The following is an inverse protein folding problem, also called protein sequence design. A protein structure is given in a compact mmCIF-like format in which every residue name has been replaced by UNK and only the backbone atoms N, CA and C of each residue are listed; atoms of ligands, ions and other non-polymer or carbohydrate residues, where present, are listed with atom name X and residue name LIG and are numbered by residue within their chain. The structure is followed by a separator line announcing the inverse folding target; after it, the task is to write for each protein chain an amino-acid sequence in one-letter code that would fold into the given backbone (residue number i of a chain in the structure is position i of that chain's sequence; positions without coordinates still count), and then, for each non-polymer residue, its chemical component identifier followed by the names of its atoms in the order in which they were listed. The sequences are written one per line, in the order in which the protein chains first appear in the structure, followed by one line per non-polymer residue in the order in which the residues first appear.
data_IF_830229713184
#
_entry.id   IF_830229713184
#
_cell.length_a   1.000
_cell.length_b   1.000
_cell.length_c   1.000
_cell.angle_alpha   90.00
_cell.angle_beta   90.00
_cell.angle_gamma   90.00
#
_symmetry.space_group_name_H-M   'P 1'
#
loop_
_entity.id
_entity.type
_entity.pdbx_description
1 polymer ?
#
# COMPACT_ATOMS: atom_id res chain seq x y z
N UNK A 1 10.87 -10.69 -22.74
CA UNK A 1 10.11 -11.26 -22.04
C UNK A 1 9.59 -13.14 -21.99
N UNK A 2 8.93 -13.14 -22.87
CA UNK A 2 8.39 -14.20 -23.63
C UNK A 2 9.81 -15.38 -23.60
N UNK A 3 11.03 -15.03 -23.61
CA UNK A 3 12.11 -15.90 -23.89
C UNK A 3 12.63 -16.38 -21.90
N UNK A 4 11.78 -15.94 -20.94
CA UNK A 4 12.45 -16.15 -19.99
C UNK A 4 11.45 -18.19 -19.74
N UNK A 5 10.74 -18.27 -19.76
CA UNK A 5 9.58 -19.25 -19.85
C UNK A 5 10.08 -20.15 -20.64
N UNK A 6 10.48 -20.43 -21.58
CA UNK A 6 11.67 -21.02 -23.03
C UNK A 6 12.75 -21.45 -22.57
N UNK A 7 13.30 -20.38 -21.98
CA UNK A 7 15.06 -20.41 -21.50
C UNK A 7 14.97 -21.33 -20.42
N UNK A 8 14.13 -21.20 -19.32
CA UNK A 8 13.97 -22.39 -18.34
C UNK A 8 13.84 -23.61 -18.33
N UNK A 9 12.45 -24.28 -19.42
CA UNK A 9 12.81 -25.33 -19.98
C UNK A 9 13.59 -25.70 -21.02
N UNK A 10 14.50 -24.86 -21.28
CA UNK A 10 16.11 -25.44 -22.30
C UNK A 10 16.77 -25.46 -21.48
N UNK A 11 16.97 -25.04 -20.25
CA UNK A 11 17.83 -25.38 -19.30
C UNK A 11 17.50 -26.73 -18.30
N UNK A 12 16.58 -27.12 -17.95
CA UNK A 12 15.97 -28.12 -17.19
C UNK A 12 16.41 -29.23 -18.49
N UNK A 13 16.32 -28.90 -19.40
CA UNK A 13 16.02 -30.09 -20.68
C UNK A 13 17.34 -30.79 -21.04
N UNK A 14 18.40 -29.52 -20.96
CA UNK A 14 20.00 -29.89 -21.76
C UNK A 14 21.14 -30.24 -19.97
N UNK A 15 19.83 -29.95 -18.51
CA UNK A 15 21.04 -30.85 -17.62
C UNK A 15 20.06 -32.21 -17.68
N UNK A 16 18.59 -32.54 -17.95
CA UNK A 16 18.07 -33.70 -17.52
C UNK A 16 19.20 -34.44 -18.85
N UNK A 17 19.60 -34.25 -20.29
CA UNK A 17 20.27 -34.40 -21.22
C UNK A 17 21.51 -35.10 -20.48
N UNK A 18 22.39 -34.25 -19.69
CA UNK A 18 23.61 -34.81 -19.18
C UNK A 18 23.30 -35.48 -17.97
N UNK A 19 22.64 -35.62 -17.24
CA UNK A 19 22.59 -36.41 -15.84
C UNK A 19 21.38 -38.28 -16.56
N UNK A 20 20.42 -38.18 -17.58
CA UNK A 20 20.27 -39.49 -17.81
C UNK A 20 21.10 -39.88 -19.08
N UNK A 21 22.34 -40.61 -18.57
CA UNK A 21 23.02 -41.20 -19.84
C UNK A 21 22.11 -42.71 -20.29
N UNK A 22 21.54 -42.90 -19.55
CA UNK A 22 21.14 -44.24 -19.35
C UNK A 22 19.89 -44.55 -20.05
N UNK A 23 18.90 -43.53 -20.09
CA UNK A 23 17.29 -43.54 -20.03
C UNK A 23 17.39 -43.33 -21.98
N UNK A 24 16.46 -43.58 -22.25
CA UNK A 24 15.51 -43.39 -23.85
C UNK A 24 16.00 -41.90 -24.09
N UNK A 25 16.20 -40.83 -24.43
CA UNK A 25 15.96 -39.36 -24.86
C UNK A 25 14.70 -39.00 -25.63
N UNK A 26 13.77 -38.73 -24.46
CA UNK A 26 12.62 -38.11 -24.90
C UNK A 26 12.85 -36.81 -25.62
N UNK A 27 12.95 -36.54 -26.91
CA UNK A 27 13.07 -35.10 -27.25
C UNK A 27 11.55 -34.75 -27.43
N UNK A 28 11.12 -33.56 -26.01
CA UNK A 28 10.16 -32.92 -25.97
C UNK A 28 10.44 -31.68 -27.11
N UNK A 29 9.76 -31.67 -27.80
CA UNK A 29 10.03 -30.45 -28.85
C UNK A 29 9.91 -28.98 -28.33
N UNK A 30 10.22 -28.27 -28.56
CA UNK A 30 9.99 -26.99 -27.40
C UNK A 30 8.14 -26.39 -28.13
N UNK A 31 7.42 -26.18 -27.09
CA UNK A 31 6.31 -26.18 -27.14
C UNK A 31 6.29 -24.14 -27.61
N UNK A 32 5.66 -23.34 -28.42
CA UNK A 32 5.60 -22.58 -28.35
C UNK A 32 4.53 -21.92 -27.21
N UNK A 33 5.26 -20.19 -26.94
CA UNK A 33 4.51 -20.12 -25.76
C UNK A 33 3.12 -18.85 -26.52
N UNK A 34 2.59 -18.45 -25.30
CA UNK A 34 1.24 -17.92 -25.45
C UNK A 34 1.50 -16.28 -25.19
N UNK A 35 0.73 -15.27 -26.24
CA UNK A 35 0.94 -13.69 -25.83
C UNK A 35 0.12 -13.44 -24.80
N UNK A 36 0.64 -12.53 -23.82
CA UNK A 36 -0.17 -12.25 -22.59
C UNK A 36 -0.70 -10.64 -23.01
N UNK A 37 -2.10 -10.79 -22.59
CA UNK A 37 -2.15 -9.05 -22.49
C UNK A 37 -2.50 -8.63 -20.78
N UNK A 38 -1.59 -8.12 -20.46
CA UNK A 38 -1.35 -7.15 -19.45
C UNK A 38 -2.60 -6.45 -18.80
N UNK A 39 -2.23 -6.22 -18.07
CA UNK A 39 -3.43 -4.92 -17.25
C UNK A 39 -3.04 -3.71 -17.36
N UNK A 40 -1.55 -3.57 -17.68
CA UNK A 40 -1.01 -2.10 -17.55
C UNK A 40 -1.51 -1.29 -18.66
N UNK A 41 -1.64 0.07 -18.50
CA UNK A 41 -1.96 0.91 -19.24
C UNK A 41 -1.10 2.26 -19.56
N UNK A 42 0.09 2.39 -20.51
CA UNK A 42 1.49 2.92 -20.98
C UNK A 42 1.05 4.78 -20.58
N UNK A 43 0.00 5.08 -20.64
CA UNK A 43 0.02 6.07 -20.63
C UNK A 43 -0.09 7.07 -18.87
N UNK A 44 -1.24 5.54 -18.27
CA UNK A 44 -1.40 5.84 -17.06
C UNK A 44 0.43 5.57 -16.12
N UNK A 45 1.01 4.38 -16.57
CA UNK A 45 2.46 4.36 -16.25
C UNK A 45 3.33 5.39 -16.57
N UNK A 46 3.14 6.04 -17.77
CA UNK A 46 4.11 7.23 -17.87
C UNK A 46 3.55 8.22 -16.72
N UNK A 47 2.42 8.73 -16.70
CA UNK A 47 1.88 9.14 -15.53
C UNK A 47 2.89 9.30 -14.11
N UNK A 48 2.49 7.77 -13.99
CA UNK A 48 2.91 7.91 -12.44
C UNK A 48 4.82 7.94 -12.23
N UNK A 49 5.23 7.60 -13.01
CA UNK A 49 6.50 7.53 -13.33
C UNK A 49 7.25 8.81 -13.73
N UNK A 50 6.78 9.90 -14.16
CA UNK A 50 7.23 10.92 -14.15
C UNK A 50 7.21 11.60 -13.00
N UNK A 51 5.78 11.62 -12.01
CA UNK A 51 5.38 11.94 -11.01
C UNK A 51 6.33 11.77 -9.91
N UNK A 52 6.27 10.49 -10.21
CA UNK A 52 7.58 9.93 -8.67
C UNK A 52 8.73 9.98 -8.96
N UNK A 53 9.31 10.14 -10.33
CA UNK A 53 10.70 10.67 -10.35
C UNK A 53 10.88 11.77 -10.56
N UNK A 54 10.19 12.68 -10.54
CA UNK A 54 10.10 14.04 -10.40
C UNK A 54 10.81 14.22 -8.67
N UNK A 55 9.64 13.90 -8.29
CA UNK A 55 10.09 14.01 -6.46
C UNK A 55 11.03 13.67 -5.72
N UNK A 56 11.19 12.06 -6.68
CA UNK A 56 12.95 11.48 -6.05
C UNK A 56 13.87 12.36 -5.95
N UNK A 57 13.82 12.77 -7.30
CA UNK A 57 15.10 13.66 -7.52
C UNK A 57 14.98 14.89 -7.12
N UNK A 58 13.77 15.58 -6.83
CA UNK A 58 13.65 16.79 -5.87
C UNK A 58 14.09 16.57 -4.48
N UNK A 59 13.75 15.58 -3.57
CA UNK A 59 14.27 15.54 -2.14
C UNK A 59 15.56 14.33 -2.10
N UNK A 60 16.09 13.88 -2.94
CA UNK A 60 17.32 13.02 -3.50
C UNK A 60 17.21 11.94 -2.66
N UNK A 61 15.39 11.34 -2.74
CA UNK A 61 15.57 10.06 -2.63
C UNK A 61 15.84 8.73 -2.72
N UNK A 62 16.37 7.58 -2.27
CA UNK A 62 17.09 6.14 -2.64
C UNK A 62 16.05 5.21 -2.90
N UNK A 63 14.96 5.46 -2.74
CA UNK A 63 13.80 4.12 -3.68
C UNK A 63 12.14 4.95 -3.24
N UNK A 64 11.79 4.13 -4.76
CA UNK A 64 10.30 5.23 -5.04
C UNK A 64 9.55 3.81 -5.61
N UNK A 65 8.11 3.98 -4.78
CA UNK A 65 7.11 3.11 -5.90
C UNK A 65 6.15 4.03 -5.61
N UNK A 66 5.16 3.86 -6.49
CA UNK A 66 3.84 4.20 -7.38
C UNK A 66 3.40 3.11 -7.81
N UNK A 67 1.81 2.98 -7.07
CA UNK A 67 1.04 1.89 -7.70
C UNK A 67 -0.20 2.22 -8.23
N UNK A 68 -0.82 2.46 -9.37
CA UNK A 68 -2.02 2.58 -9.30
C UNK A 68 -3.02 1.64 -9.69
N UNK A 69 -4.01 1.30 -9.18
CA UNK A 69 -5.40 0.18 -9.18
C UNK A 69 -6.66 0.89 -9.58
N UNK A 70 -7.04 -0.20 -10.43
CA UNK A 70 -8.77 0.19 -11.19
C UNK A 70 -9.39 -0.56 -9.91
N UNK A 71 -10.25 0.32 -9.01
CA UNK A 71 -11.18 -0.32 -7.44
C UNK A 71 -12.06 -1.35 -8.05
N UNK A 72 -12.92 -1.77 -9.30
CA UNK A 72 -13.70 -2.66 -9.05
C UNK A 72 -13.24 -4.03 -9.58
N UNK A 73 -11.98 -3.76 -10.61
CA UNK A 73 -11.71 -4.72 -11.21
C UNK A 73 -10.00 -5.71 -10.54
N UNK A 74 -9.36 -4.74 -9.70
CA UNK A 74 -8.36 -5.19 -8.92
C UNK A 74 -7.00 -4.79 -10.17
N UNK A 75 -7.17 -4.42 -11.60
CA UNK A 75 -6.54 -4.29 -12.59
C UNK A 75 -5.52 -3.47 -11.85
N UNK A 76 -4.06 -3.39 -11.88
CA UNK A 76 -3.24 -2.87 -12.13
C UNK A 76 -2.81 -2.09 -13.04
N UNK A 77 -3.23 -0.49 -13.02
CA UNK A 77 -2.59 0.24 -14.75
C UNK A 77 -1.35 0.37 -14.48
N UNK A 78 -0.69 0.65 -13.16
CA UNK A 78 0.44 1.02 -13.82
C UNK A 78 1.23 1.03 -11.96
N UNK A 79 2.55 0.10 -12.24
CA UNK A 79 3.46 -0.12 -11.34
C UNK A 79 4.39 0.45 -11.18
N UNK A 80 5.06 0.88 -11.12
CA UNK A 80 6.97 2.35 -10.88
C UNK A 80 8.10 1.93 -9.85
N UNK A 81 8.96 1.32 -9.74
CA UNK A 81 9.58 1.16 -9.04
C UNK A 81 11.22 1.23 -9.23
N UNK A 82 11.42 2.79 -8.50
CA UNK A 82 12.92 3.62 -9.13
C UNK A 82 13.67 3.71 -7.64
N UNK A 83 14.82 2.80 -8.32
CA UNK A 83 15.91 2.57 -6.99
C UNK A 83 17.28 3.94 -8.21
N UNK A 84 18.03 3.94 -7.00
CA UNK A 84 18.84 5.32 -7.12
C UNK A 84 20.03 4.67 -7.60
N UNK A 85 20.64 4.57 -8.63
CA UNK A 85 22.07 4.09 -8.94
C UNK A 85 22.70 5.12 -8.88
N UNK A 86 24.25 4.80 -8.91
CA UNK A 86 25.52 5.42 -8.25
C UNK A 86 25.78 6.42 -9.34
N UNK A 87 25.35 6.36 -10.64
CA UNK A 87 25.12 7.66 -11.66
C UNK A 87 24.72 8.91 -11.18
N UNK A 88 23.60 8.55 -10.06
CA UNK A 88 22.92 9.54 -9.86
C UNK A 88 21.08 9.46 -10.20
N UNK A 89 21.25 8.56 -11.05
CA UNK A 89 20.26 8.48 -12.20
C UNK A 89 18.75 7.40 -11.19
N UNK A 90 17.60 7.34 -11.57
CA UNK A 90 16.49 6.25 -11.14
C UNK A 90 16.81 5.23 -12.24
N UNK A 91 16.15 4.03 -11.71
CA UNK A 91 16.44 3.23 -12.49
C UNK A 91 15.13 1.92 -12.01
N UNK A 92 14.33 1.30 -12.59
CA UNK A 92 13.67 -0.11 -12.62
C UNK A 92 14.72 -1.02 -12.34
N UNK A 93 14.67 -1.81 -11.16
CA UNK A 93 16.13 -2.78 -10.53
C UNK A 93 15.61 -3.92 -10.16
N UNK A 94 14.04 -3.79 -9.02
CA UNK A 94 13.23 -4.87 -8.42
C UNK A 94 12.41 -4.11 -8.06
N UNK A 95 11.48 -5.22 -8.18
CA UNK A 95 9.77 -4.81 -7.71
C UNK A 95 9.40 -4.82 -6.32
N UNK A 96 9.95 -3.71 -5.73
CA UNK A 96 9.81 -3.11 -4.42
C UNK A 96 8.38 -3.21 -4.33
N UNK A 97 7.28 -2.60 -4.98
CA UNK A 97 6.19 -2.08 -4.48
C UNK A 97 5.63 -3.73 -4.35
N UNK A 98 6.03 -4.97 -4.30
CA UNK A 98 5.51 -6.32 -4.27
C UNK A 98 6.45 -7.06 -3.06
N UNK A 99 7.88 -6.80 -2.84
CA UNK A 99 8.53 -7.81 -2.06
C UNK A 99 9.28 -6.89 -0.91
N UNK A 100 8.70 -5.38 -1.03
CA UNK A 100 9.45 -4.89 0.10
C UNK A 100 8.72 -5.14 1.44
N UNK A 101 9.58 -5.71 2.47
CA UNK A 101 9.02 -6.15 3.76
C UNK A 101 9.10 -4.79 4.42
N UNK A 102 8.65 -3.60 4.60
CA UNK A 102 8.40 -2.55 4.91
C UNK A 102 7.85 -2.53 6.13
N UNK A 103 8.25 -1.29 7.52
CA UNK A 103 6.70 -1.48 8.68
C UNK A 103 6.03 -0.29 7.77
N UNK A 104 4.61 -0.29 7.82
CA UNK A 104 4.16 0.32 6.96
C UNK A 104 4.15 1.49 8.29
N UNK A 105 4.06 2.03 9.27
CA UNK A 105 3.90 3.39 9.42
C UNK A 105 2.52 3.89 9.73
N UNK A 106 2.01 4.82 9.72
CA UNK A 106 1.20 5.74 9.59
C UNK A 106 -0.56 5.21 8.53
N UNK A 107 -0.01 4.59 7.94
CA UNK A 107 -0.79 4.15 6.70
C UNK A 107 -1.47 2.80 7.67
N UNK A 108 -0.80 1.96 8.38
CA UNK A 108 -1.19 1.70 9.07
C UNK A 108 -2.62 1.62 9.96
N UNK A 109 -2.53 2.77 10.86
CA UNK A 109 -3.57 3.48 11.55
C UNK A 109 -4.98 3.27 11.41
N UNK A 110 -5.22 2.88 10.09
CA UNK A 110 -5.91 2.85 9.54
C UNK A 110 -6.91 1.78 9.55
N UNK A 111 -6.32 0.48 9.71
CA UNK A 111 -6.59 -0.77 9.46
C UNK A 111 -6.38 -0.66 11.82
N UNK A 112 -6.24 0.03 12.35
CA UNK A 112 -6.17 -0.20 13.88
C UNK A 112 -7.54 0.13 14.27
N UNK A 113 -7.70 1.46 13.64
CA UNK A 113 -9.20 2.27 14.13
C UNK A 113 -10.65 1.74 13.45
N UNK A 114 -9.89 1.02 12.45
CA UNK A 114 -11.22 0.15 12.07
C UNK A 114 -11.58 -1.21 12.87
N UNK A 115 -9.99 -1.60 13.70
CA UNK A 115 -10.71 -3.32 14.55
C UNK A 115 -11.34 -2.21 15.57
N UNK A 116 -11.04 -1.32 15.78
CA UNK A 116 -11.72 -0.56 17.19
C UNK A 116 -13.16 -0.16 16.93
N UNK A 117 -13.54 0.05 15.75
CA UNK A 117 -14.85 1.07 15.53
C UNK A 117 -16.00 -0.63 15.33
N UNK A 118 -15.47 -1.62 14.73
CA UNK A 118 -16.05 -2.61 13.85
C UNK A 118 -16.29 -3.52 15.18
N UNK A 119 -15.35 -3.94 16.51
CA UNK A 119 -15.50 -4.14 17.78
C UNK A 119 -16.28 -3.27 18.41
N UNK A 120 -17.07 -1.98 18.43
CA UNK A 120 -17.88 -1.22 19.01
C UNK A 120 -17.36 -0.17 20.22
N UNK A 121 -16.04 -0.67 19.88
CA UNK A 121 -15.09 0.18 21.39
C UNK A 121 -15.22 1.86 21.52
N UNK A 122 -14.99 2.32 19.94
CA UNK A 122 -14.94 3.61 19.71
C UNK A 122 -15.99 3.76 18.49
N UNK A 123 -16.13 5.10 18.73
CA UNK A 123 -16.73 6.07 17.29
C UNK A 123 -16.04 6.88 17.32
N UNK A 124 -16.10 7.91 15.50
CA UNK A 124 -15.55 8.62 15.33
C UNK A 124 -15.00 9.60 16.55
N UNK A 125 -16.10 9.98 17.03
CA UNK A 125 -16.63 11.15 17.88
C UNK A 125 -15.90 10.44 19.26
N UNK A 126 -15.20 9.70 19.75
CA UNK A 126 -14.63 9.18 20.97
C UNK A 126 -13.26 9.97 21.28
N UNK A 127 -13.25 10.66 22.00
CA UNK A 127 -12.45 11.91 22.71
C UNK A 127 -11.15 10.97 23.41
N UNK A 128 -9.95 11.23 22.97
CA UNK A 128 -8.88 10.76 23.65
C UNK A 128 -8.15 12.11 23.82
N UNK A 129 -7.68 12.39 25.30
CA UNK A 129 -6.58 13.47 25.64
C UNK A 129 -5.51 12.85 25.47
N UNK A 130 -4.71 13.65 24.29
CA UNK A 130 -3.39 13.51 24.02
C UNK A 130 -2.02 14.01 24.36
N UNK A 131 -2.69 15.12 25.62
CA UNK A 131 -1.99 16.44 25.76
C UNK A 131 -0.48 16.99 25.66
N UNK A 132 0.42 16.90 25.89
CA UNK A 132 1.48 17.79 25.00
C UNK A 132 2.08 16.80 23.88
N UNK A 133 1.48 15.84 23.28
CA UNK A 133 1.61 15.11 22.63
C UNK A 133 3.41 13.79 23.16
N UNK A 134 2.97 13.53 24.53
CA UNK A 134 3.69 12.92 24.80
C UNK A 134 3.48 11.94 26.37
N UNK A 135 3.37 10.05 25.46
CA UNK A 135 2.68 9.40 26.49
C UNK A 135 3.95 8.59 27.20
N UNK A 136 4.11 7.68 28.32
CA UNK A 136 4.59 7.33 28.37
C UNK A 136 3.92 5.48 28.23
N UNK A 137 4.45 4.72 27.77
CA UNK A 137 3.69 3.22 27.79
C UNK A 137 4.78 2.18 27.89
N UNK A 138 4.82 1.35 28.61
CA UNK A 138 5.60 0.55 29.46
C UNK A 138 7.09 0.67 29.58
N UNK A 139 7.46 1.57 30.06
CA UNK A 139 8.62 2.64 29.90
C UNK A 139 9.18 3.62 28.65
N UNK A 140 8.64 3.51 27.60
CA UNK A 140 8.62 3.63 26.09
C UNK A 140 7.49 4.95 25.48
N UNK A 141 8.56 6.12 25.09
CA UNK A 141 7.97 7.37 24.94
C UNK A 141 7.20 7.33 23.97
N UNK A 142 5.99 7.27 23.80
CA UNK A 142 5.51 7.30 22.48
C UNK A 142 4.79 8.84 22.14
N UNK A 143 5.04 9.10 20.82
CA UNK A 143 5.59 10.77 20.35
C UNK A 143 4.38 10.89 19.41
N UNK A 144 3.75 12.31 19.20
CA UNK A 144 2.83 12.73 18.58
C UNK A 144 4.40 13.68 17.93
N UNK A 145 4.51 14.03 15.95
CA UNK A 145 4.87 15.04 15.47
C UNK A 145 4.97 16.39 15.67
N UNK A 146 4.06 16.99 16.89
CA UNK A 146 4.14 18.08 17.21
C UNK A 146 4.02 18.34 18.48
N UNK A 147 5.45 17.22 19.43
CA UNK A 147 4.90 16.93 20.60
C UNK A 147 6.11 18.29 20.87
N UNK A 148 6.79 18.94 20.43
CA UNK A 148 7.41 19.59 20.55
C UNK A 148 6.89 21.18 20.08
N UNK A 149 5.52 21.38 19.99
CA UNK A 149 4.76 22.10 19.90
C UNK A 149 3.72 22.65 20.85
N UNK A 150 3.56 21.65 21.97
CA UNK A 150 2.94 21.31 23.11
C UNK A 150 1.77 20.56 22.40
N UNK A 151 1.99 19.54 21.65
CA UNK A 151 0.62 18.38 21.24
C UNK A 151 -0.47 18.49 20.58
N UNK A 152 -1.46 18.03 20.63
CA UNK A 152 -3.26 18.13 20.46
C UNK A 152 -3.96 18.45 21.27
N UNK A 153 -3.37 17.56 22.97
CA UNK A 153 -4.25 17.80 23.92
C UNK A 153 -5.52 17.01 23.76
N UNK A 154 -6.93 17.13 23.77
CA UNK A 154 -7.88 16.43 23.91
C UNK A 154 -8.72 16.99 21.96
N UNK A 155 -8.21 15.24 21.30
CA UNK A 155 -9.31 15.61 20.43
C UNK A 155 -9.99 14.02 19.67
N UNK A 156 -10.88 14.06 18.91
CA UNK A 156 -11.97 13.14 18.48
C UNK A 156 -10.95 12.05 18.05
N UNK A 157 -11.52 10.80 17.63
CA UNK A 157 -11.15 9.63 16.49
C UNK A 157 -10.85 10.17 15.32
N UNK A 158 -11.94 10.74 14.70
CA UNK A 158 -11.52 11.51 13.40
C UNK A 158 -10.32 12.40 13.01
N UNK A 159 -10.29 13.41 14.40
CA UNK A 159 -9.16 14.22 14.28
C UNK A 159 -7.69 13.36 14.98
N UNK A 160 -7.69 12.55 15.38
CA UNK A 160 -6.51 11.63 15.76
C UNK A 160 -5.57 10.90 14.23
N UNK A 161 -6.91 10.75 13.10
CA UNK A 161 -6.34 10.22 11.88
C UNK A 161 -5.86 11.74 11.03
N UNK A 162 -6.74 12.44 11.17
CA UNK A 162 -6.29 13.58 10.66
C UNK A 162 -5.11 14.06 10.53
N UNK A 163 -4.58 14.55 11.94
CA UNK A 163 -3.65 14.89 12.63
C UNK A 163 -2.29 13.76 12.46
N UNK A 164 -2.81 12.40 12.22
CA UNK A 164 -1.88 11.24 12.33
C UNK A 164 -1.26 11.20 13.93
N UNK A 165 -2.15 11.02 15.30
CA UNK A 165 -1.37 11.27 16.35
C UNK A 165 -0.89 9.37 16.87
N UNK A 166 0.27 9.67 16.85
CA UNK A 166 0.76 7.84 17.35
C UNK A 166 0.21 8.01 18.58
N UNK A 167 -0.10 8.68 19.78
CA UNK A 167 -0.03 8.86 21.01
C UNK A 167 -2.11 8.40 20.96
N UNK A 168 -2.81 9.16 20.01
CA UNK A 168 -3.82 8.85 20.07
C UNK A 168 -4.62 7.25 19.82
N UNK A 169 -3.92 6.66 18.76
CA UNK A 169 -4.23 5.74 17.75
C UNK A 169 -3.58 4.65 18.99
N UNK A 170 -2.11 4.65 19.31
CA UNK A 170 -2.06 3.53 20.28
C UNK A 170 -2.73 3.76 21.76
N UNK A 171 -2.29 4.73 22.08
CA UNK A 171 -3.64 4.91 23.44
C UNK A 171 -5.24 4.42 23.47
N UNK A 172 -5.75 4.33 22.79
CA UNK A 172 -7.28 3.81 21.94
C UNK A 172 -7.07 2.05 21.97
N UNK A 173 -5.97 1.54 20.96
CA UNK A 173 -5.89 0.37 20.88
C UNK A 173 -5.37 -0.37 22.05
N UNK A 174 -4.40 -0.36 22.94
CA UNK A 174 -4.02 -0.20 24.41
C UNK A 174 -5.09 -0.87 25.43
N UNK A 175 -5.67 0.49 25.65
CA UNK A 175 -6.40 0.66 26.51
C UNK A 175 -7.89 -0.19 26.16
N UNK A 176 -8.51 -0.94 24.74
CA UNK A 176 -9.07 -1.77 24.46
C UNK A 176 -9.10 -3.12 24.48
N UNK A 177 -7.41 -3.56 24.29
CA UNK A 177 -7.04 -4.67 23.47
C UNK A 177 -5.44 -5.21 24.61
N UNK A 178 -5.31 -4.68 26.06
CA UNK A 178 -3.57 -4.66 25.96
C UNK A 178 -4.33 -6.22 27.27
N UNK A 179 -5.35 -6.05 27.73
CA UNK A 179 -5.67 -7.73 28.13
C UNK A 179 -6.38 -8.71 27.92
N UNK A 180 -6.11 -8.56 26.41
CA UNK A 180 -6.72 -9.66 25.01
C UNK A 180 -5.63 -9.21 23.75
N UNK A 181 -4.68 -9.22 23.48
CA UNK A 181 -4.02 -8.72 22.30
C UNK A 181 -4.80 -9.49 21.17
N UNK A 182 -4.85 -11.04 21.32
CA UNK A 182 -4.96 -11.46 19.99
C UNK A 182 -6.43 -11.03 19.71
N UNK A 183 -7.66 -10.40 20.18
CA UNK A 183 -8.36 -10.02 19.61
C UNK A 183 -8.06 -8.73 18.62
N UNK A 184 -7.37 -7.83 19.30
CA UNK A 184 -7.30 -6.79 18.14
C UNK A 184 -6.05 -7.61 16.56
N UNK A 185 -5.35 -8.64 16.67
CA UNK A 185 -4.86 -9.61 15.55
C UNK A 185 -6.00 -9.66 15.14
N UNK A 186 -6.73 -11.04 15.99
CA UNK A 186 -7.62 -11.38 15.15
C UNK A 186 -8.69 -10.57 14.28
N UNK A 187 -9.03 -9.24 14.20
CA UNK A 187 -9.53 -7.88 13.79
C UNK A 187 -8.33 -7.82 12.62
N UNK A 188 -7.22 -7.21 12.60
CA UNK A 188 -6.26 -7.90 11.14
C UNK A 188 -6.50 -8.72 10.79
N UNK A 189 -6.93 -9.87 10.72
CA UNK A 189 -6.83 -11.01 10.26
C UNK A 189 -8.35 -11.34 9.55
N UNK A 190 -9.38 -10.76 9.73
CA UNK A 190 -10.89 -10.63 9.85
C UNK A 190 -10.73 -9.75 8.36
N UNK A 191 -9.65 -8.60 8.16
CA UNK A 191 -9.71 -7.65 7.36
C UNK A 191 -8.60 -8.22 5.88
N UNK A 192 -7.85 -9.68 6.30
CA UNK A 192 -7.02 -10.22 5.55
C UNK A 192 -5.89 -9.57 5.36
N UNK A 193 -5.76 -8.53 6.10
CA UNK A 193 -4.44 -7.77 5.62
C UNK A 193 -2.94 -8.12 6.39
N UNK A 194 -3.53 -9.73 6.50
CA UNK A 194 -1.98 -10.59 7.48
C UNK A 194 -1.70 -11.24 6.07
N UNK A 195 -2.25 -11.69 4.64
CA UNK A 195 -2.66 -12.55 3.95
C UNK A 195 -1.49 -12.26 2.74
N UNK A 196 -0.86 -13.42 2.27
CA UNK A 196 -0.01 -13.37 0.78
C UNK A 196 -1.36 -12.99 -0.26
N UNK A 197 -1.02 -12.30 -1.32
CA UNK A 197 -1.83 -12.13 -2.46
C UNK A 197 -2.11 -12.91 -3.44
N UNK A 198 -1.04 -14.04 -3.67
CA UNK A 198 -1.02 -14.82 -4.49
C UNK A 198 -0.88 -14.16 -5.69
N UNK A 199 0.00 -13.25 -6.33
CA UNK A 199 0.14 -12.77 -7.66
C UNK A 199 0.16 -13.39 -8.69
N UNK A 200 -0.12 -12.74 -9.94
CA UNK A 200 0.35 -13.54 -11.46
C UNK A 200 1.51 -13.47 -11.63
N UNK A 201 2.22 -12.63 -10.67
CA UNK A 201 3.95 -12.11 -10.70
C UNK A 201 4.75 -12.89 -9.32
N UNK A 202 6.01 -13.16 -9.98
CA UNK A 202 6.64 -14.20 -8.66
C UNK A 202 7.53 -12.94 -8.02
N UNK A 203 7.80 -13.14 -6.80
CA UNK A 203 8.59 -12.38 -5.78
C UNK A 203 7.75 -11.38 -4.87
N UNK A 204 6.31 -11.77 -4.45
CA UNK A 204 5.56 -11.32 -3.82
C UNK A 204 6.07 -11.63 -2.07
N UNK A 205 6.58 -10.46 -1.47
CA UNK A 205 6.86 -10.41 0.13
C UNK A 205 5.74 -11.35 0.59
N UNK A 206 5.82 -12.01 2.25
CA UNK A 206 4.59 -12.43 3.00
C UNK A 206 4.54 -11.49 4.06
N UNK A 207 3.30 -10.94 4.38
CA UNK A 207 2.96 -9.73 4.85
C UNK A 207 3.62 -10.74 6.80
N UNK A 208 3.95 -9.80 7.29
CA UNK A 208 4.16 -10.74 9.10
C UNK A 208 3.38 -9.57 10.25
N UNK A 209 2.79 -10.17 10.80
CA UNK A 209 1.87 -9.69 11.75
C UNK A 209 1.89 -10.03 12.96
N UNK A 210 2.69 -9.82 14.28
CA UNK A 210 2.98 -10.37 14.98
C UNK A 210 1.56 -10.58 16.00
N UNK A 211 1.78 -12.07 16.19
CA UNK A 211 0.86 -12.66 17.09
C UNK A 211 1.27 -12.69 18.74
N UNK A 212 -0.02 -12.41 19.79
CA UNK A 212 0.55 -12.27 21.69
C UNK A 212 1.18 -13.85 21.87
N UNK A 213 1.43 -14.83 20.87
CA UNK A 213 2.01 -16.31 21.39
C UNK A 213 3.70 -16.11 20.91
N UNK A 214 4.20 -15.25 19.80
CA UNK A 214 4.81 -15.20 19.84
C UNK A 214 6.44 -14.65 20.49
N UNK A 215 7.41 -15.26 20.41
CA UNK A 215 8.19 -15.04 21.34
C UNK A 215 8.86 -13.74 21.63
N UNK A 216 8.82 -12.50 20.87
CA UNK A 216 9.32 -11.35 20.97
C UNK A 216 7.99 -10.40 20.94
N UNK A 217 6.58 -11.21 21.31
CA UNK A 217 5.66 -10.21 21.22
C UNK A 217 5.55 -9.23 23.21
N UNK A 218 6.24 -8.36 23.29
CA UNK A 218 6.08 -7.41 24.41
C UNK A 218 4.85 -6.78 24.94
N UNK A 219 4.87 -6.08 25.64
CA UNK A 219 4.15 -5.39 26.48
C UNK A 219 3.93 -4.29 25.28
N UNK A 220 5.05 -3.46 24.84
CA UNK A 220 5.32 -2.30 24.04
C UNK A 220 4.70 -2.68 22.78
N UNK A 221 4.52 -4.03 22.20
CA UNK A 221 4.63 -4.50 20.60
C UNK A 221 2.85 -4.17 20.31
N UNK A 222 2.01 -4.22 21.12
CA UNK A 222 0.45 -4.04 20.94
C UNK A 222 0.71 -2.22 20.70
N UNK A 223 1.43 -0.96 21.32
CA UNK A 223 0.98 0.14 20.68
C UNK A 223 1.96 0.63 19.96
N UNK A 224 2.67 -0.32 19.67
CA UNK A 224 3.69 0.22 18.66
C UNK A 224 3.20 -0.60 17.13
N UNK A 225 2.47 -1.63 17.31
CA UNK A 225 1.80 -2.32 15.85
C UNK A 225 0.81 -1.39 15.62
N UNK A 226 -0.04 -0.67 16.53
CA UNK A 226 -1.52 -0.20 16.33
C UNK A 226 -1.27 0.99 15.44
N UNK A 227 0.26 1.38 14.99
CA UNK A 227 1.16 2.81 14.23
C UNK A 227 1.71 2.41 13.48
N UNK A 228 1.67 0.97 12.81
CA UNK A 228 2.44 0.71 12.08
C UNK A 228 3.87 0.20 12.20
N UNK A 229 4.37 0.14 13.42
CA UNK A 229 5.73 -0.57 13.39
C UNK A 229 5.36 -1.79 14.05
N UNK A 230 6.87 -2.97 14.15
CA UNK A 230 6.73 -4.13 14.15
C UNK A 230 5.81 -5.11 13.65
N UNK A 231 5.38 -4.46 12.31
CA UNK A 231 5.05 -5.27 11.29
C UNK A 231 5.44 -5.10 10.06
N UNK A 232 5.33 -5.88 9.27
CA UNK A 232 6.03 -6.22 7.67
C UNK A 232 5.39 -6.51 6.92
N UNK A 233 4.55 -5.45 6.03
CA UNK A 233 3.30 -5.34 4.91
C UNK A 233 4.32 -5.04 3.26
N UNK A 234 4.09 -5.70 2.38
CA UNK A 234 4.33 -5.13 1.14
C UNK A 234 3.60 -3.76 0.99
N UNK A 235 4.09 -2.66 -0.10
CA UNK A 235 3.21 -1.69 -0.30
C UNK A 235 1.57 -2.24 -0.86
N UNK A 236 2.18 -2.84 -1.88
CA UNK A 236 1.05 -3.68 -2.70
C UNK A 236 -0.31 -4.98 -1.91
N UNK A 237 -0.03 -5.06 -0.93
CA UNK A 237 -0.88 -5.05 0.52
C UNK A 237 -1.86 -4.15 0.81
N UNK A 238 -0.69 -3.23 1.16
CA UNK A 238 -1.51 -2.03 1.76
C UNK A 238 -2.40 -1.22 0.94
N UNK A 239 -1.89 -1.02 -0.37
CA UNK A 239 -2.80 -0.68 -1.12
C UNK A 239 -3.96 -1.41 -1.98
N UNK A 240 -3.93 -2.55 -1.58
CA UNK A 240 -5.23 -3.53 -1.61
C UNK A 240 -6.15 -3.72 -0.61
N UNK A 241 -5.61 -3.25 0.85
CA UNK A 241 -6.60 -3.23 1.58
C UNK A 241 -7.21 -1.46 1.86
N UNK A 242 -6.36 -0.42 0.87
CA UNK A 242 -7.49 0.76 0.71
C UNK A 242 -8.30 0.51 0.02
N UNK A 243 -7.95 -0.05 -1.24
CA UNK A 243 -8.77 -0.76 -2.72
C UNK A 243 -10.25 -1.32 -2.02
N UNK A 244 -10.18 -2.13 -0.88
CA UNK A 244 -11.10 -2.80 -0.14
C UNK A 244 -12.08 -1.85 0.04
N UNK A 245 -11.50 -0.67 0.87
CA UNK A 245 -12.24 0.78 1.27
C UNK A 245 -12.70 1.12 0.71
N UNK A 246 -11.86 1.38 -0.54
CA UNK A 246 -12.78 2.09 -1.96
C UNK A 246 -14.08 1.02 -2.65
N UNK A 247 -13.79 0.12 -2.20
CA UNK A 247 -14.90 -0.88 -3.32
C UNK A 247 -15.70 -1.45 -2.19
N UNK A 248 -16.43 -0.65 -1.05
CA UNK A 248 -17.61 -1.06 -0.69
C UNK A 248 -17.48 -2.14 0.02
N UNK A 249 -15.88 -2.76 0.67
CA UNK A 249 -15.44 -3.39 1.58
C UNK A 249 -15.46 -4.52 1.05
N UNK A 250 -15.37 -5.12 -0.39
CA UNK A 250 -14.85 -6.43 -1.07
C UNK A 250 -13.46 -5.67 -1.47
N UNK A 251 -12.31 -7.40 -1.01
CA UNK A 251 -11.25 -7.05 -1.15
C UNK A 251 -10.85 -7.77 -2.57
N UNK A 252 -10.28 -7.08 -3.22
CA UNK A 252 -10.14 -7.94 -4.60
C UNK A 252 -8.32 -8.17 -4.88
N UNK A 253 -8.47 -9.44 -5.04
CA UNK A 253 -6.96 -9.71 -5.62
C UNK A 253 -6.29 -8.57 -7.16
N UNK A 254 -4.93 -7.91 -6.74
CA UNK A 254 -4.75 -7.35 -7.81
C UNK A 254 -3.97 -8.23 -9.16
N UNK A 255 -4.49 -7.69 -10.06
CA UNK A 255 -4.57 -8.37 -11.33
C UNK A 255 -3.42 -7.62 -12.30
N UNK A 256 -2.16 -8.67 -12.86
CA UNK A 256 -1.42 -7.93 -13.66
C UNK A 256 -1.96 -8.32 -15.62
N UNK A 257 -2.72 -9.44 -15.12
CA UNK A 257 -2.53 -10.54 -16.90
C UNK A 257 -4.45 -10.55 -16.86
N UNK A 258 -5.13 -10.07 -18.14
CA UNK A 258 -6.07 -10.32 -18.42
C UNK A 258 -6.37 -11.40 -19.02
N UNK A 259 -5.56 -11.86 -19.92
CA UNK A 259 -5.87 -12.87 -20.63
C UNK A 259 -4.75 -13.61 -21.57
N UNK A 260 -4.39 -14.78 -21.83
CA UNK A 260 -3.47 -15.27 -22.72
C UNK A 260 -3.82 -15.40 -23.98
N UNK A 261 -3.25 -15.26 -25.27
CA UNK A 261 -3.76 -15.19 -26.45
C UNK A 261 -2.44 -16.24 -27.30
N UNK A 262 -3.33 -17.57 -28.39
CA UNK A 262 -2.31 -18.07 -29.28
C UNK A 262 -2.87 -17.53 -30.12
N UNK A 263 -1.95 -17.46 -31.88
CA UNK A 263 -2.39 -17.46 -32.61
C UNK A 263 -3.32 -16.29 -32.96
N UNK A 264 -3.74 -15.23 -32.57
CA UNK A 264 -4.82 -14.86 -32.50
C UNK A 264 -6.22 -14.76 -31.86
N UNK A 265 -5.79 -16.10 -31.06
CA UNK A 265 -7.03 -16.60 -29.99
C UNK A 265 -7.18 -16.11 -29.08
N UNK A 266 -8.00 -15.72 -28.09
CA UNK A 266 -7.96 -16.39 -26.82
C UNK A 266 -7.80 -17.34 -25.93
N UNK A 267 -6.88 -18.05 -25.42
CA UNK A 267 -6.51 -19.41 -24.98
C UNK A 267 -7.42 -19.18 -23.47
N UNK A 268 -7.22 -18.81 -22.67
CA UNK A 268 -7.51 -17.92 -21.19
C UNK A 268 -7.52 -16.56 -20.97
N UNK A 269 -8.60 -16.30 -20.31
CA UNK A 269 -9.36 -15.54 -19.57
C UNK A 269 -9.00 -15.07 -17.75
N UNK A 270 -8.57 -14.21 -17.43
CA UNK A 270 -8.58 -14.26 -15.83
C UNK A 270 -9.38 -13.57 -15.44
N UNK A 271 -10.37 -13.61 -14.55
CA UNK A 271 -11.48 -13.24 -14.36
C UNK A 271 -10.74 -12.49 -12.54
N UNK A 272 -11.86 -11.21 -12.01
CA UNK A 272 -11.46 -10.62 -10.94
C UNK A 272 -11.98 -11.52 -9.90
N UNK A 273 -10.72 -11.88 -8.78
CA UNK A 273 -10.85 -12.60 -7.86
C UNK A 273 -11.41 -11.70 -6.73
N UNK A 274 -12.12 -12.17 -5.72
CA UNK A 274 -12.19 -11.53 -4.28
C UNK A 274 -11.28 -12.33 -3.28
N UNK A 275 -10.97 -11.75 -2.53
CA UNK A 275 -9.49 -12.12 -1.66
C UNK A 275 -10.62 -12.21 -0.50
N UNK A 276 -11.88 -11.35 0.14
CA UNK A 276 -12.31 -11.04 1.13
C UNK A 276 -13.68 -10.25 0.76
N UNK A 277 -14.60 -10.91 0.80
CA UNK A 277 -15.64 -10.76 0.11
C UNK A 277 -16.45 -9.42 1.21
N UNK A 278 -16.31 -9.05 2.39
CA UNK A 278 -16.74 -7.96 3.33
C UNK A 278 -15.56 -8.06 4.70
N UNK A 279 -14.55 -7.00 4.19
CA UNK A 279 -13.93 -6.65 5.20
C UNK A 279 -14.42 -5.88 6.70
N UNK A 280 -15.30 -5.63 6.76
CA UNK A 280 -16.15 -4.99 7.93
C UNK A 280 -17.27 -4.66 7.94
N UNK A 281 -18.25 -4.41 8.66
CA UNK A 281 -19.41 -3.46 8.50
C UNK A 281 -19.65 -2.64 7.75
N UNK A 282 -21.15 -2.48 7.10
CA UNK A 282 -21.19 -0.97 6.53
C UNK A 282 -21.15 0.27 7.25
N UNK A 283 -21.43 0.40 8.78
CA UNK A 283 -21.44 0.74 9.35
C UNK A 283 -19.90 1.33 9.83
N UNK A 284 -18.99 0.50 10.18
CA UNK A 284 -17.10 0.69 10.05
C UNK A 284 -16.80 1.47 8.63
N UNK A 285 -17.46 0.62 7.62
CA UNK A 285 -16.75 1.28 6.30
C UNK A 285 -17.48 3.06 6.12
N UNK A 286 -18.74 3.36 6.00
CA UNK A 286 -19.29 4.42 6.07
C UNK A 286 -18.14 5.27 7.24
N UNK A 287 -18.10 5.22 8.07
CA UNK A 287 -17.28 5.70 9.14
C UNK A 287 -16.17 6.15 8.75
N UNK A 288 -15.21 4.72 8.27
CA UNK A 288 -13.90 5.01 7.74
C UNK A 288 -13.85 5.73 6.49
N UNK A 289 -14.57 5.75 5.72
CA UNK A 289 -14.52 6.79 4.30
C UNK A 289 -14.62 7.63 4.62
N UNK A 290 -15.55 8.51 5.79
CA UNK A 290 -15.43 9.58 6.42
C UNK A 290 -14.51 10.10 6.79
N UNK A 291 -13.83 8.98 7.45
CA UNK A 291 -12.56 10.11 8.30
C UNK A 291 -11.06 10.36 7.17
N UNK A 292 -11.12 9.02 6.29
CA UNK A 292 -10.13 9.03 5.22
C UNK A 292 -10.18 10.53 4.36
N UNK A 293 -11.56 10.70 3.61
CA UNK A 293 -11.57 11.95 3.05
C UNK A 293 -11.24 13.26 3.85
N UNK A 294 -11.90 13.70 5.46
CA UNK A 294 -11.35 14.49 6.09
C UNK A 294 -10.21 14.49 5.91
N UNK A 295 -8.95 13.38 6.29
CA UNK A 295 -7.67 13.36 6.55
C UNK A 295 -7.37 14.69 5.33
N UNK A 296 -7.66 14.18 3.92
CA UNK A 296 -7.22 14.87 3.24
C UNK A 296 -7.92 16.16 2.85
N UNK A 297 -8.95 16.44 3.34
CA UNK A 297 -9.99 17.63 3.15
C UNK A 297 -9.45 18.56 4.22
N UNK A 298 -9.01 18.41 5.82
CA UNK A 298 -8.95 18.92 6.53
C UNK A 298 -8.00 18.68 7.48
N UNK A 299 -7.11 17.37 7.01
CA UNK A 299 -5.97 17.27 7.98
C UNK A 299 -4.20 17.15 7.23
N UNK A 300 -3.54 16.48 7.67
CA UNK A 300 -2.14 16.45 6.92
C UNK A 300 -2.33 16.22 5.67
N UNK A 301 -2.95 15.40 4.82
CA UNK A 301 -3.02 14.87 3.45
C UNK A 301 -3.56 15.84 2.28
N UNK A 302 -3.62 17.12 2.73
CA UNK A 302 -4.21 18.16 2.18
C UNK A 302 -3.62 18.20 0.86
N UNK A 303 -1.62 17.80 0.17
CA UNK A 303 -0.91 18.12 -0.52
C UNK A 303 -1.44 17.14 -1.92
N UNK A 304 -2.57 15.65 -1.01
CA UNK A 304 -2.84 14.41 -1.94
C UNK A 304 -4.56 15.07 -2.64
N UNK A 305 -4.85 16.18 -2.33
CA UNK A 305 -5.88 16.38 -2.29
C UNK A 305 -6.27 17.45 -3.91
N UNK A 306 -7.56 17.17 -4.73
CA UNK A 306 -7.70 18.16 -5.59
C UNK A 306 -8.64 19.26 -5.84
N UNK A 307 -8.44 20.44 -6.53
CA UNK A 307 -9.70 21.25 -6.89
C UNK A 307 -11.30 20.37 -7.34
N UNK A 308 -11.01 19.65 -8.52
CA UNK A 308 -11.74 18.86 -9.03
C UNK A 308 -12.39 17.46 -8.84
N UNK A 309 -11.92 16.75 -8.02
CA UNK A 309 -12.75 15.69 -7.15
C UNK A 309 -12.21 15.79 -6.16
N UNK A 310 -12.97 15.05 -4.77
CA UNK A 310 -12.65 14.66 -4.03
C UNK A 310 -11.75 13.31 -3.48
N UNK A 311 -10.93 13.01 -2.75
CA UNK A 311 -9.84 12.10 -2.36
C UNK A 311 -10.20 11.88 -0.92
N UNK A 312 -9.48 10.61 -0.60
CA UNK A 312 -9.76 10.01 0.45
C UNK A 312 -8.47 9.20 0.51
N UNK A 313 -7.63 9.07 2.00
CA UNK A 313 -6.50 7.91 1.82
C UNK A 313 -5.89 8.66 3.51
N UNK A 314 -4.67 8.15 3.31
CA UNK A 314 -3.67 8.36 4.89
C UNK A 314 -2.30 8.54 4.11
N UNK A 315 -1.82 9.83 5.14
CA UNK A 315 -0.50 9.38 4.98
C UNK A 315 0.44 8.57 5.81
N UNK A 316 1.45 8.51 5.51
CA UNK A 316 2.52 7.63 6.53
C UNK A 316 3.88 8.27 6.76
N UNK A 317 4.67 8.71 7.80
CA UNK A 317 6.07 8.84 7.74
C UNK A 317 6.26 8.09 9.17
N UNK A 318 7.43 7.15 8.78
CA UNK A 318 7.98 6.19 9.38
C UNK A 318 10.12 6.40 9.42
N UNK A 319 10.65 6.07 10.72
CA UNK A 319 11.52 5.18 10.34
C UNK A 319 12.40 4.28 9.68
N UNK A 320 13.06 3.65 9.33
CA UNK A 320 13.35 2.65 8.05
C UNK A 320 14.42 2.06 9.37
N UNK A 321 14.24 0.98 10.04
CA UNK A 321 14.87 -0.21 10.83
C UNK A 321 16.49 -0.40 10.01
N UNK A 322 17.65 -0.44 10.14
CA UNK A 322 18.69 -0.58 9.81
C UNK A 322 19.11 -2.51 10.07
N UNK A 323 18.19 -3.12 10.05
CA UNK A 323 18.55 -4.25 10.76
C UNK A 323 18.68 -4.71 11.88
N UNK A 324 19.75 -5.33 12.47
CA UNK A 324 20.26 -5.48 13.50
C UNK A 324 20.64 -4.00 14.61
N UNK A 325 21.10 -2.70 13.87
CA UNK A 325 21.34 -1.78 13.78
C UNK A 325 20.26 -1.03 14.49
N UNK A 326 18.99 -1.96 14.09
CA UNK A 326 17.52 -0.75 14.51
C UNK A 326 18.04 0.65 14.01
N UNK A 327 16.99 1.83 14.81
CA UNK A 327 17.37 2.93 14.65
C UNK A 327 18.08 4.12 14.41
N UNK A 328 19.09 3.16 15.57
CA UNK A 328 20.28 4.31 16.14
C UNK A 328 21.43 4.93 15.44
N UNK A 329 21.89 3.57 14.22
CA UNK A 329 22.97 3.59 13.51
C UNK A 329 23.30 4.83 12.19
N UNK A 330 24.07 6.29 12.04
CA UNK A 330 24.52 6.86 11.32
C UNK A 330 22.94 7.55 10.94
N UNK A 331 22.72 7.81 9.34
CA UNK A 331 21.44 8.51 8.91
C UNK A 331 20.73 7.60 9.04
N UNK A 332 19.56 8.07 9.71
CA UNK A 332 18.11 7.51 9.87
C UNK A 332 17.94 7.97 8.17
N UNK A 333 17.01 6.98 7.88
CA UNK A 333 16.21 6.90 6.68
C UNK A 333 15.29 7.00 6.80
N UNK A 334 13.81 7.37 6.07
CA UNK A 334 12.63 7.66 6.66
C UNK A 334 11.43 6.70 5.35
N UNK A 335 10.98 5.82 5.81
CA UNK A 335 9.72 5.89 4.47
C UNK A 335 8.33 7.06 4.75
N UNK A 336 8.43 7.63 3.72
CA UNK A 336 7.26 8.52 3.59
C UNK A 336 6.10 8.46 2.37
N UNK A 337 4.86 7.60 3.13
CA UNK A 337 4.21 6.93 2.19
C UNK A 337 2.79 7.95 2.36
N UNK A 338 1.91 7.73 1.02
CA UNK A 338 0.34 7.54 0.52
C UNK A 338 -0.22 7.24 0.08
N UNK A 339 -1.47 6.74 0.63
CA UNK A 339 -2.20 5.74 0.34
C UNK A 339 -3.85 5.91 0.24
N UNK A 340 -4.70 6.16 -0.94
CA UNK A 340 -5.60 6.47 -0.82
C UNK A 340 -6.62 6.18 -2.00
N UNK A 341 -7.46 6.55 -2.40
CA UNK A 341 -8.34 6.69 -3.76
C UNK A 341 -9.36 7.57 -3.84
N UNK A 342 -9.45 7.61 -5.15
CA UNK A 342 -10.50 8.43 -6.22
C UNK A 342 -11.18 8.44 -7.44
N UNK A 343 -12.37 9.38 -7.84
CA UNK A 343 -12.76 10.22 -6.62
C UNK A 343 -13.09 9.27 -5.13
N UNK A 344 -13.72 10.00 -3.74
CA UNK A 344 -14.05 9.23 -2.58
C UNK A 344 -15.14 8.87 -2.77
N UNK A 345 -16.08 10.02 -3.07
CA UNK A 345 -17.68 9.82 -3.21
C UNK A 345 -17.53 8.58 -4.25
N UNK A 346 -16.98 8.56 -5.22
CA UNK A 346 -17.81 7.50 -6.43
C UNK A 346 -15.98 6.97 -6.96
N UNK A 347 -15.32 6.11 -6.06
CA UNK A 347 -14.09 5.08 -6.39
C UNK A 347 -13.93 5.14 -7.91
N UNK A 348 -13.14 5.27 -8.25
CA UNK A 348 -12.15 4.93 -10.11
C UNK A 348 -10.79 4.09 -9.65
N UNK A 349 -10.28 4.43 -8.86
CA UNK A 349 -8.37 4.30 -8.47
C UNK A 349 -8.22 4.12 -7.12
N UNK A 350 -7.34 3.14 -6.99
CA UNK A 350 -6.47 3.70 -5.75
C UNK A 350 -5.22 3.34 -6.35
N UNK A 351 -4.47 4.09 -5.09
CA UNK A 351 -2.93 4.42 -5.50
C UNK A 351 -2.37 4.28 -4.05
N UNK A 352 -1.36 4.04 -4.38
CA UNK A 352 -0.21 4.13 -3.04
C UNK A 352 1.51 4.77 -4.01
N UNK A 353 1.53 5.61 -2.93
CA UNK A 353 2.99 6.19 -3.32
C UNK A 353 3.55 6.08 -1.82
N UNK A 354 4.92 5.13 -2.26
CA UNK A 354 6.03 4.70 -0.52
C UNK A 354 7.47 5.47 -1.32
N UNK A 355 7.83 6.51 -0.44
CA UNK A 355 9.45 6.68 -0.73
C UNK A 355 10.23 6.49 0.43
N UNK A 356 11.71 5.96 -0.13
CA UNK A 356 12.44 6.15 0.74
C UNK A 356 13.54 7.38 0.83
N UNK A 357 13.90 7.97 1.75
CA UNK A 357 14.96 9.29 2.17
C UNK A 357 15.64 9.04 2.95
N UNK A 358 17.02 9.36 2.86
CA UNK A 358 17.65 9.96 4.13
C UNK A 358 17.32 11.24 4.75
N UNK A 359 16.92 11.30 6.17
CA UNK A 359 17.17 11.94 7.18
C UNK A 359 16.01 13.01 6.70
N UNK A 360 16.46 14.59 7.40
CA UNK A 360 15.09 15.22 7.73
C UNK A 360 14.84 16.18 6.51
N UNK A 361 13.91 16.99 6.60
CA UNK A 361 12.52 16.83 6.36
C UNK A 361 12.05 15.53 5.89
N UNK A 362 11.05 15.22 6.82
CA UNK A 362 10.44 13.79 6.06
C UNK A 362 8.90 13.93 6.13
N UNK A 363 8.27 13.77 5.22
CA UNK A 363 6.58 14.68 5.08
C UNK A 363 5.79 13.90 4.26
N UNK A 364 5.20 12.41 4.70
CA UNK A 364 3.90 12.00 3.87
C UNK A 364 3.08 12.84 3.12
N UNK A 365 2.24 13.53 3.89
CA UNK A 365 1.80 14.17 2.94
C UNK A 365 2.36 14.98 1.77
N UNK A 366 3.53 15.83 2.22
CA UNK A 366 4.15 17.07 1.15
C UNK A 366 4.86 16.38 0.40
N UNK A 367 5.67 14.91 0.52
CA UNK A 367 5.87 14.60 -0.44
C UNK A 367 5.34 13.17 -0.92
N UNK A 368 4.99 12.60 -0.72
CA UNK A 368 4.05 11.09 -1.41
C UNK A 368 2.88 12.12 -1.82
N UNK A 369 2.01 12.42 -0.73
CA UNK A 369 0.60 12.72 -1.33
C UNK A 369 0.79 13.62 -2.31
N UNK A 370 1.86 15.05 -2.37
CA UNK A 370 2.09 15.62 -3.14
C UNK A 370 1.75 14.92 -4.69
N UNK A 371 2.95 13.80 -5.18
CA UNK A 371 3.02 12.90 -5.96
C UNK A 371 1.43 12.21 -6.13
N UNK A 372 0.80 11.19 -5.36
CA UNK A 372 -0.16 11.21 -5.67
C UNK A 372 -1.37 11.85 -6.14
N UNK A 373 -1.20 12.98 -5.68
CA UNK A 373 -2.27 14.36 -6.28
C UNK A 373 -2.10 14.26 -7.66
N UNK A 374 -0.76 14.59 -8.18
CA UNK A 374 -0.09 14.62 -9.08
C UNK A 374 -0.88 13.53 -10.37
N UNK A 375 -0.52 12.40 -9.89
CA UNK A 375 -1.34 11.29 -10.89
C UNK A 375 -2.51 11.16 -10.26
N UNK A 376 -3.04 11.67 -9.39
CA UNK A 376 -4.72 11.25 -9.67
C UNK A 376 -5.49 12.59 -10.66
N UNK A 377 -4.73 13.95 -10.64
CA UNK A 377 -5.53 14.52 -11.67
C UNK A 377 -5.07 14.67 -12.88
N UNK A 378 -4.18 14.03 -13.10
CA UNK A 378 -3.45 13.55 -14.71
C UNK A 378 -4.47 12.27 -14.83
N UNK A 379 -4.79 11.72 -14.14
CA UNK A 379 -5.37 10.30 -14.36
C UNK A 379 -7.12 10.60 -14.67
N UNK A 380 -7.12 11.54 -14.20
CA UNK A 380 -8.64 12.26 -14.37
C UNK A 380 -8.71 12.54 -15.29
N UNK A 381 -7.59 13.69 -16.10
CA UNK A 381 -7.75 14.46 -16.80
C UNK A 381 -7.75 13.74 -17.89
N UNK A 382 -7.09 12.41 -18.27
CA UNK A 382 -6.69 11.32 -19.42
C UNK A 382 -8.45 10.89 -19.29
N UNK A 383 -8.76 10.26 -18.84
CA UNK A 383 -10.42 9.42 -18.21
C UNK A 383 -11.09 10.74 -19.22
N UNK A 384 -11.55 12.10 -18.34
CA UNK A 384 -12.48 12.99 -19.34
C UNK A 384 -11.97 13.18 -20.70
N UNK A 385 -10.63 13.29 -21.01
CA UNK A 385 -10.63 13.04 -22.55
C UNK A 385 -10.80 12.07 -23.54
N UNK A 386 -10.60 10.62 -22.69
CA UNK A 386 -11.89 9.72 -23.54
C UNK A 386 -13.45 9.69 -23.66
N UNK A 387 -13.93 9.60 -22.76
CA UNK A 387 -15.29 10.06 -22.38
C UNK A 387 -16.07 11.36 -23.26
N UNK A 388 -15.34 12.41 -23.64
CA UNK A 388 -15.48 13.15 -24.58
C UNK A 388 -15.42 12.49 -25.77
N UNK A 389 -14.20 11.67 -26.19
CA UNK A 389 -14.00 11.65 -27.50
C UNK A 389 -14.97 10.15 -27.94
N UNK A 390 -15.46 9.51 -26.70
CA UNK A 390 -16.29 8.51 -27.21
C UNK A 390 -18.07 9.24 -26.98
N UNK A 391 -18.10 9.95 -26.69
CA UNK A 391 -19.25 10.97 -26.99
C UNK A 391 -19.57 11.55 -28.19
N UNK A 392 -18.19 11.77 -28.72
CA UNK A 392 -18.44 12.54 -30.05
C UNK A 392 -19.01 11.54 -31.23
N UNK A 393 -17.89 10.32 -31.02
CA UNK A 393 -17.90 9.21 -32.02
C UNK A 393 -19.28 8.39 -32.00
N UNK A 394 -19.87 8.62 -31.13
CA UNK A 394 -21.04 8.13 -31.12
C UNK A 394 -22.27 9.02 -31.45
N UNK A 395 -22.10 10.26 -31.86
CA UNK A 395 -22.97 11.57 -32.10
C UNK A 395 -22.54 11.68 -33.40
N UNK A 396 -21.84 10.87 -34.31
CA UNK A 396 -21.34 11.02 -35.72
C UNK A 396 -21.89 9.39 -36.34
#
# INVERSE_FOLDING_TARGET
SACLVGSEMCIRDSRQKVMNKYLNIVDIAPVDGCDIISTLDVGMQDICEKALVDKLKEINATVGVAVLMEVQTGEVKAIVNMMKANDGNYYEMRNNAISDMMEPGSTFKTASIMVALEDGKITPETEVDTGNGIMMMYGSKMRDHNWHRGGYGKINVTRILEVSSNVGVSYLIDKHYKDNPQKYVDGLKRMSIDQPLHLQISGEGKPNIKGPKERYFAKTTLPWMSIGYETQVPPLNILTFYNAIANNGVMIRPKFVKAAVKDGEVIEEYPTEVINPKICSDRTLTQIRDILEKVVSQGLAKPAGSKQFSVAGKTGTAQVSQGTAGYKNGRVNYLVSFCGYFPADAPKYSCIVSIQKPGLPASGGLMAGSVFGKIAERVYAKNLRFDIRSAIDLSL
#
